data_IF_948729279619
#
_entry.id   IF_948729279619
#
_cell.length_a   1.000
_cell.length_b   1.000
_cell.length_c   1.000
_cell.angle_alpha   90.00
_cell.angle_beta   90.00
_cell.angle_gamma   90.00
#
_symmetry.space_group_name_H-M   'P 1'
#
loop_
_entity.id
_entity.type
_entity.pdbx_description
1 polymer ?
#
# COMPACT_ATOMS: atom_id res chain seq x y z
N UNK A 1 -17.66 30.69 -18.14
CA UNK A 1 -17.65 29.63 -17.61
C UNK A 1 -17.89 28.09 -18.71
N UNK A 2 -18.07 28.16 -19.41
CA UNK A 2 -18.49 27.46 -20.98
C UNK A 2 -17.38 27.25 -21.65
N UNK A 3 -16.39 27.66 -21.43
CA UNK A 3 -14.81 27.19 -22.33
C UNK A 3 -14.37 26.46 -21.59
N UNK A 4 -14.01 27.19 -20.03
CA UNK A 4 -13.51 26.13 -18.96
C UNK A 4 -14.06 24.43 -18.99
N UNK A 5 -15.34 24.43 -19.27
CA UNK A 5 -16.07 23.00 -19.24
C UNK A 5 -15.10 22.17 -20.48
N UNK A 6 -15.44 22.94 -21.82
CA UNK A 6 -15.05 21.85 -22.67
C UNK A 6 -13.58 21.86 -22.85
N UNK A 7 -12.64 22.72 -22.13
CA UNK A 7 -11.60 22.17 -21.84
C UNK A 7 -10.95 20.59 -20.72
N UNK A 8 -11.73 20.77 -19.95
CA UNK A 8 -11.99 19.92 -19.02
C UNK A 8 -12.45 18.28 -19.75
N UNK A 9 -13.32 18.49 -20.69
CA UNK A 9 -14.21 16.99 -21.59
C UNK A 9 -13.30 16.78 -22.41
N UNK A 10 -12.54 17.66 -23.02
CA UNK A 10 -10.89 17.76 -24.11
C UNK A 10 -9.82 16.77 -23.69
N UNK A 11 -10.01 16.61 -21.78
CA UNK A 11 -8.78 16.49 -21.77
C UNK A 11 -9.02 14.60 -20.99
N UNK A 12 -10.42 14.23 -21.56
CA UNK A 12 -10.81 13.07 -20.97
C UNK A 12 -10.85 11.83 -22.33
N UNK A 13 -10.39 12.72 -23.07
CA UNK A 13 -10.33 11.83 -24.80
C UNK A 13 -9.22 11.12 -25.14
N UNK A 14 -7.91 10.66 -24.48
CA UNK A 14 -6.84 10.29 -25.11
C UNK A 14 -6.22 9.06 -24.66
N UNK A 15 -6.08 7.92 -25.47
CA UNK A 15 -5.25 6.63 -25.65
C UNK A 15 -5.29 6.26 -24.16
N UNK A 16 -5.87 5.03 -24.85
CA UNK A 16 -5.98 3.45 -24.21
C UNK A 16 -4.20 2.86 -24.60
N UNK A 17 -2.99 3.58 -23.47
CA UNK A 17 -2.06 2.89 -23.71
C UNK A 17 -1.89 1.61 -22.28
N UNK A 18 -2.19 0.35 -22.40
CA UNK A 18 -2.12 -0.35 -21.30
C UNK A 18 -0.70 -0.11 -20.81
N UNK A 19 -0.59 0.24 -20.17
CA UNK A 19 0.86 0.68 -19.37
C UNK A 19 1.14 -0.92 -17.94
N UNK A 20 1.84 -1.33 -17.86
CA UNK A 20 2.55 -2.34 -16.87
C UNK A 20 2.04 -1.75 -15.27
N UNK A 21 0.39 -2.49 -14.74
CA UNK A 21 0.37 -1.92 -13.72
C UNK A 21 1.32 -2.21 -12.23
N UNK A 22 1.90 -1.74 -11.13
CA UNK A 22 1.48 -2.66 -9.87
C UNK A 22 0.45 -3.11 -8.98
N UNK A 23 0.93 -4.51 -8.81
CA UNK A 23 -0.57 -4.92 -7.67
C UNK A 23 -1.22 -3.71 -6.88
N UNK A 24 -2.20 -3.96 -7.46
CA UNK A 24 -3.41 -3.09 -6.70
C UNK A 24 -4.15 -3.73 -5.81
N UNK A 25 -3.92 -3.43 -4.62
CA UNK A 25 -4.47 -3.65 -2.98
C UNK A 25 -5.70 -3.30 -2.85
N UNK A 26 -6.68 -4.08 -2.80
CA UNK A 26 -8.52 -3.96 -2.63
C UNK A 26 -8.59 -3.32 -1.06
N UNK A 27 -7.97 -4.25 0.11
CA UNK A 27 -7.36 -3.79 1.26
C UNK A 27 -6.64 -2.99 1.76
N UNK A 28 -6.22 -1.70 0.89
CA UNK A 28 -5.29 -0.98 0.87
C UNK A 28 -4.92 -0.06 2.53
N UNK A 29 -6.55 0.03 3.09
CA UNK A 29 -6.73 0.74 4.61
C UNK A 29 -5.87 -0.30 5.75
N UNK A 30 -5.64 -1.06 5.29
CA UNK A 30 -5.66 -2.15 6.33
C UNK A 30 -4.36 -2.22 6.58
N UNK A 31 -3.48 -2.68 5.28
CA UNK A 31 -2.17 -2.36 5.25
C UNK A 31 -1.22 -1.20 3.95
N UNK A 32 -1.40 0.07 4.71
CA UNK A 32 -1.17 0.94 3.99
C UNK A 32 0.21 1.37 3.81
N UNK A 33 1.15 0.62 4.14
CA UNK A 33 2.64 0.20 3.87
C UNK A 33 2.70 -0.14 2.97
N UNK A 34 2.37 -1.48 2.36
CA UNK A 34 2.55 -0.95 1.02
C UNK A 34 2.63 -0.31 -0.41
N UNK A 35 1.61 0.95 0.09
CA UNK A 35 1.63 1.89 -0.81
C UNK A 35 2.52 3.06 -0.55
N UNK A 36 2.79 2.78 1.12
CA UNK A 36 3.67 4.42 1.61
C UNK A 36 5.11 3.76 2.58
N UNK A 37 5.92 4.36 1.99
CA UNK A 37 6.46 3.86 3.08
C UNK A 37 6.78 4.47 4.43
N UNK A 38 6.30 5.94 4.41
CA UNK A 38 6.21 7.06 5.50
C UNK A 38 5.50 6.43 6.60
N UNK A 39 4.50 5.35 6.17
CA UNK A 39 3.74 4.65 6.96
C UNK A 39 4.60 3.66 8.01
N UNK A 40 5.72 2.72 7.97
CA UNK A 40 6.45 1.89 8.58
C UNK A 40 6.95 2.86 10.13
N UNK A 41 6.22 1.61 11.19
CA UNK A 41 6.13 1.87 12.40
C UNK A 41 5.14 3.35 12.49
N UNK A 42 4.14 3.92 12.05
CA UNK A 42 3.59 4.48 12.64
C UNK A 42 2.66 4.86 13.57
N UNK A 43 2.24 3.58 13.44
CA UNK A 43 0.76 2.76 14.63
C UNK A 43 1.86 2.01 16.25
N UNK A 44 2.98 2.09 15.66
CA UNK A 44 3.63 2.26 17.26
C UNK A 44 3.87 0.53 17.39
N UNK A 45 3.00 -0.25 16.66
CA UNK A 45 3.43 -1.55 16.62
C UNK A 45 4.33 -2.34 16.09
N UNK A 46 4.52 -3.42 16.46
CA UNK A 46 5.48 -4.39 15.77
C UNK A 46 4.31 -5.24 14.56
N UNK A 47 4.33 -4.77 13.55
CA UNK A 47 3.36 -5.79 12.72
C UNK A 47 3.86 -6.57 11.58
N UNK A 48 3.39 -7.84 11.21
CA UNK A 48 3.58 -8.52 10.35
C UNK A 48 2.27 -8.79 9.23
N UNK A 49 2.26 -8.76 8.32
CA UNK A 49 1.39 -9.25 7.18
C UNK A 49 1.43 -9.93 5.95
N UNK A 50 0.30 -10.95 6.05
CA UNK A 50 0.55 -11.65 4.35
C UNK A 50 -0.63 -11.41 3.91
N UNK A 51 -0.74 -11.20 2.53
CA UNK A 51 -1.39 -10.64 1.68
C UNK A 51 -1.37 -11.47 0.60
N UNK A 52 -2.65 -12.21 0.05
CA UNK A 52 -2.56 -12.77 -0.90
C UNK A 52 -4.11 -12.46 -2.13
N UNK A 53 -3.58 -12.26 -3.65
CA UNK A 53 -4.53 -11.59 -4.28
C UNK A 53 -4.41 -11.98 -5.42
N UNK A 54 -5.86 -12.34 -6.12
CA UNK A 54 -6.12 -13.36 -7.25
C UNK A 54 -6.93 -12.94 -7.99
N UNK A 55 -6.81 -12.03 -8.89
CA UNK A 55 -7.29 -11.46 -9.90
C UNK A 55 -8.28 -12.23 -10.70
N UNK A 56 -9.12 -12.28 -11.02
CA UNK A 56 -10.03 -12.47 -12.43
C UNK A 56 -10.17 -14.10 -12.10
N UNK A 57 -10.07 -14.86 -11.55
CA UNK A 57 -10.43 -16.59 -11.13
C UNK A 57 -11.20 -16.90 -12.00
N UNK A 58 -10.94 -18.12 -12.72
CA UNK A 58 -11.10 -18.77 -13.89
C UNK A 58 -11.01 -18.11 -15.42
N UNK A 59 -9.91 -17.16 -15.40
CA UNK A 59 -9.31 -16.44 -16.61
C UNK A 59 -7.90 -17.44 -16.71
N UNK A 60 -7.64 -17.62 -17.51
CA UNK A 60 -6.20 -18.44 -18.02
C UNK A 60 -5.01 -16.99 -17.82
N UNK A 61 -4.08 -17.24 -17.02
CA UNK A 61 -2.93 -16.10 -16.64
C UNK A 61 -3.54 -14.91 -16.27
N UNK A 62 -4.30 -15.26 -15.30
CA UNK A 62 -5.03 -14.03 -14.49
C UNK A 62 -3.72 -14.10 -13.35
N UNK A 63 -3.82 -12.55 -13.56
CA UNK A 63 -3.02 -12.08 -12.08
C UNK A 63 -2.77 -12.60 -10.46
N UNK A 64 -1.71 -12.93 -9.52
CA UNK A 64 -1.54 -13.44 -8.75
C UNK A 64 -0.80 -12.60 -8.02
N UNK A 65 -1.00 -12.20 -6.54
CA UNK A 65 0.23 -10.90 -6.35
C UNK A 65 0.21 -11.78 -4.47
N UNK A 66 1.45 -12.25 -4.19
CA UNK A 66 1.63 -12.10 -2.94
C UNK A 66 2.49 -11.42 -2.16
N UNK A 67 2.09 -10.82 -1.19
CA UNK A 67 3.32 -10.58 -0.49
C UNK A 67 3.20 -10.32 0.95
N UNK A 68 4.72 -10.78 1.55
CA UNK A 68 4.32 -10.36 2.93
C UNK A 68 5.29 -9.34 3.70
N UNK A 69 5.13 -8.69 4.35
CA UNK A 69 5.43 -7.40 4.96
C UNK A 69 5.44 -7.44 6.64
N UNK A 70 6.71 -6.58 6.71
CA UNK A 70 6.78 -6.56 8.51
C UNK A 70 7.41 -4.90 8.78
N UNK A 71 6.56 -4.16 10.39
CA UNK A 71 7.46 -2.98 10.17
C UNK A 71 7.01 -2.97 12.00
N UNK A 72 8.34 -2.15 12.35
CA UNK A 72 8.29 -1.86 13.42
C UNK A 72 8.49 -0.35 14.16
N UNK A 73 8.34 0.08 15.07
CA UNK A 73 8.90 1.28 15.38
C UNK A 73 9.77 0.73 16.86
N UNK A 74 10.96 1.76 16.48
CA UNK A 74 12.46 1.57 17.85
C UNK A 74 11.77 2.60 18.69
N UNK A 75 11.10 1.75 19.42
CA UNK A 75 10.57 3.00 21.11
C UNK A 75 11.62 2.83 21.79
N UNK A 76 12.49 3.94 21.98
CA UNK A 76 13.46 4.30 23.21
C UNK A 76 12.31 4.64 24.43
N UNK A 77 12.52 3.61 25.40
CA UNK A 77 11.52 3.77 26.43
C UNK A 77 12.78 4.42 27.85
N UNK A 78 12.58 5.67 27.53
CA UNK A 78 13.30 6.73 28.22
C UNK A 78 12.46 6.19 30.10
N UNK A 79 13.50 6.29 31.43
CA UNK A 79 12.87 5.85 32.01
C UNK A 79 12.74 7.36 33.03
N UNK A 80 12.62 8.33 32.96
CA UNK A 80 12.74 9.23 34.40
C UNK A 80 12.42 9.04 35.55
N UNK A 81 13.92 8.71 36.31
CA UNK A 81 14.00 8.47 37.16
C UNK A 81 13.96 10.11 38.33
N UNK A 82 12.77 10.05 39.53
CA UNK A 82 12.80 11.08 40.43
C UNK A 82 13.02 12.52 40.04
N UNK A 83 11.20 12.99 40.52
CA UNK A 83 11.39 14.12 40.72
C UNK A 83 11.10 14.25 42.27
N UNK A 84 11.99 14.52 42.91
CA UNK A 84 12.19 14.78 44.34
C UNK A 84 10.93 15.57 44.86
N UNK A 85 9.84 15.62 44.78
CA UNK A 85 8.69 16.52 45.74
C UNK A 85 7.48 15.63 46.30
N UNK A 86 8.01 15.67 47.40
CA UNK A 86 7.49 14.84 48.62
C UNK A 86 5.84 14.54 48.55
N UNK A 87 5.86 13.18 47.94
CA UNK A 87 5.27 12.32 47.40
C UNK A 87 5.56 11.19 46.38
N UNK A 88 5.47 9.78 46.77
CA UNK A 88 5.74 8.70 46.03
C UNK A 88 6.60 9.04 44.52
N UNK A 89 7.24 7.74 44.41
CA UNK A 89 8.13 7.55 42.94
C UNK A 89 6.76 7.36 42.14
N UNK A 90 6.18 8.38 41.30
CA UNK A 90 6.06 8.13 40.35
C UNK A 90 6.63 8.21 38.67
N UNK A 91 6.06 6.75 38.58
CA UNK A 91 7.27 6.25 37.01
C UNK A 91 6.49 6.53 35.85
N UNK A 92 6.89 7.50 35.00
CA UNK A 92 6.19 7.58 33.99
C UNK A 92 7.27 7.52 32.67
N UNK A 93 6.96 6.15 31.87
CA UNK A 93 7.51 6.08 30.81
C UNK A 93 7.49 6.94 29.91
N UNK A 94 8.69 7.14 29.36
CA UNK A 94 8.65 8.57 27.99
C UNK A 94 9.21 7.73 26.95
N UNK A 95 8.30 7.67 25.83
CA UNK A 95 8.84 7.25 24.59
C UNK A 95 9.15 8.16 23.42
N UNK A 96 11.22 8.20 23.07
CA UNK A 96 10.58 9.15 22.23
C UNK A 96 11.10 8.20 21.10
N UNK A 97 10.33 7.33 20.56
CA UNK A 97 10.70 6.47 19.39
C UNK A 97 10.17 7.20 17.82
N UNK A 98 11.55 8.38 17.01
CA UNK A 98 11.03 8.63 16.16
C UNK A 98 11.33 8.05 14.56
N UNK A 99 12.10 6.36 15.31
CA UNK A 99 12.07 5.98 13.87
C UNK A 99 11.21 4.69 13.67
N UNK A 100 10.44 4.44 12.10
CA UNK A 100 9.82 3.24 12.00
C UNK A 100 10.99 2.54 10.91
N UNK A 101 10.73 1.72 10.93
CA UNK A 101 11.58 0.54 9.94
C UNK A 101 10.90 -0.50 9.43
N UNK A 102 10.52 -0.77 8.19
CA UNK A 102 9.63 -1.89 7.74
C UNK A 102 10.02 -2.72 6.65
N UNK A 103 9.74 -3.45 6.19
CA UNK A 103 10.28 -4.41 4.58
C UNK A 103 9.28 -5.10 4.26
N UNK A 104 9.30 -5.21 2.93
CA UNK A 104 8.56 -6.81 2.54
C UNK A 104 8.99 -6.95 1.29
N UNK A 105 8.51 -8.15 0.74
CA UNK A 105 8.81 -9.03 -0.44
C UNK A 105 7.72 -9.29 -0.74
N UNK A 106 7.46 -9.46 -1.73
CA UNK A 106 6.36 -9.59 -3.08
C UNK A 106 6.58 -10.57 -4.04
N UNK A 107 5.61 -11.53 -4.73
CA UNK A 107 5.50 -12.29 -6.00
C UNK A 107 4.57 -11.68 -6.60
N UNK A 108 4.69 -11.46 -7.72
CA UNK A 108 3.45 -10.72 -8.69
C UNK A 108 3.42 -11.87 -9.80
N UNK A 109 2.77 -12.51 -10.58
CA UNK A 109 2.37 -12.82 -11.99
C UNK A 109 1.30 -12.51 -12.35
N UNK A 110 1.73 -11.60 -13.76
CA UNK A 110 0.47 -10.99 -14.44
C UNK A 110 0.92 -11.49 -16.27
N UNK A 111 0.47 -12.40 -16.06
CA UNK A 111 0.69 -13.46 -17.58
C UNK A 111 1.26 -13.76 -17.74
N UNK A 112 2.35 -13.76 -19.15
CA UNK A 112 3.66 -14.05 -19.08
C UNK A 112 5.09 -13.27 -17.91
N UNK A 113 4.48 -12.28 -17.31
CA UNK A 113 5.52 -11.23 -16.94
C UNK A 113 5.20 -12.12 -15.23
N UNK A 114 6.57 -12.16 -14.80
CA UNK A 114 6.67 -12.45 -13.38
C UNK A 114 7.77 -11.40 -13.01
N UNK A 115 7.56 -11.18 -11.83
CA UNK A 115 8.17 -9.89 -11.22
C UNK A 115 7.80 -10.67 -9.30
N UNK A 116 9.38 -10.43 -8.92
CA UNK A 116 9.55 -11.20 -7.57
C UNK A 116 10.38 -10.09 -6.84
N UNK A 117 9.90 -9.51 -6.02
CA UNK A 117 10.57 -8.20 -5.37
C UNK A 117 10.93 -7.69 -3.66
N UNK A 118 11.59 -7.15 -3.30
CA UNK A 118 11.93 -6.59 -1.96
C UNK A 118 11.91 -4.89 -1.88
N UNK A 119 11.51 -4.72 -0.65
CA UNK A 119 11.64 -3.03 -0.17
C UNK A 119 11.91 -2.77 1.21
N UNK A 120 12.47 -2.48 1.60
CA UNK A 120 13.47 -2.09 3.12
C UNK A 120 13.44 -0.23 2.71
N UNK A 121 12.42 -0.24 4.40
CA UNK A 121 11.86 1.25 4.20
C UNK A 121 12.96 2.09 6.16
N UNK A 122 12.53 2.88 5.43
CA UNK A 122 13.26 3.86 7.19
C UNK A 122 12.42 4.93 6.99
N UNK A 123 11.60 4.97 8.20
CA UNK A 123 10.78 6.53 8.63
C UNK A 123 10.86 7.21 9.40
N UNK A 124 10.96 8.36 9.58
CA UNK A 124 11.12 9.69 10.51
C UNK A 124 9.38 10.26 11.08
N UNK A 125 9.05 9.85 11.95
CA UNK A 125 8.18 10.41 12.78
C UNK A 125 8.25 11.48 13.77
N UNK A 126 7.33 12.91 13.58
CA UNK A 126 7.61 13.62 14.12
C UNK A 126 5.83 13.81 14.39
N UNK A 127 5.90 14.62 15.92
CA UNK A 127 4.33 15.23 16.49
C UNK A 127 4.61 16.57 16.36
N UNK A 128 3.24 17.15 15.37
CA UNK A 128 3.28 18.44 15.27
C UNK A 128 2.17 18.73 15.91
N UNK A 129 1.26 18.21 16.80
CA UNK A 129 0.43 18.20 18.09
C UNK A 129 0.44 17.17 19.06
N UNK A 130 -0.03 16.86 20.30
CA UNK A 130 -0.10 15.98 21.14
C UNK A 130 -0.94 14.36 20.28
N UNK A 131 -2.04 15.18 19.15
CA UNK A 131 -2.19 13.87 18.51
C UNK A 131 -2.19 13.83 17.34
N UNK A 132 -1.87 14.96 16.97
CA UNK A 132 -1.36 14.83 15.44
C UNK A 132 0.38 14.17 14.82
N UNK A 133 0.40 12.89 14.34
CA UNK A 133 1.79 12.61 13.63
C UNK A 133 2.37 12.78 12.46
N UNK A 134 3.08 13.33 11.54
CA UNK A 134 3.45 13.53 10.91
C UNK A 134 4.57 12.81 10.46
N UNK A 135 5.02 12.07 9.48
CA UNK A 135 5.66 10.80 9.05
C UNK A 135 6.41 10.81 7.68
N UNK A 136 7.68 10.94 7.67
CA UNK A 136 8.35 10.88 6.44
C UNK A 136 9.40 9.55 6.04
N UNK A 137 8.68 8.92 4.78
CA UNK A 137 9.67 7.45 4.62
C UNK A 137 10.15 7.78 3.24
N UNK A 138 11.26 6.93 3.57
CA UNK A 138 12.38 6.84 2.32
C UNK A 138 12.25 4.93 1.90
N UNK A 139 12.44 4.45 0.95
CA UNK A 139 12.70 3.17 0.72
C UNK A 139 13.65 2.65 -0.38
N UNK A 140 13.94 1.89 -0.27
CA UNK A 140 15.24 0.95 -1.20
C UNK A 140 14.26 -0.21 -1.66
N UNK A 141 14.24 -0.35 -3.28
CA UNK A 141 13.66 -1.20 -3.66
C UNK A 141 14.29 -2.64 -4.60
N UNK A 142 14.25 -3.16 -4.78
CA UNK A 142 14.68 -4.35 -5.81
C UNK A 142 13.56 -5.48 -6.57
N UNK A 143 13.37 -5.34 -7.94
CA UNK A 143 12.91 -6.07 -8.48
C UNK A 143 13.34 -6.85 -9.35
N UNK A 144 13.32 -8.05 -9.37
CA UNK A 144 13.59 -9.28 -10.18
C UNK A 144 12.53 -9.51 -11.18
N UNK A 145 12.49 -9.01 -12.50
CA UNK A 145 11.79 -8.92 -13.74
C UNK A 145 12.28 -10.66 -14.78
N UNK A 146 11.09 -10.77 -14.73
CA UNK A 146 11.20 -12.51 -15.82
C UNK A 146 10.11 -12.48 -16.69
N UNK A 147 10.27 -12.89 -18.23
CA UNK A 147 9.11 -13.58 -18.83
C UNK A 147 9.20 -14.50 -18.71
N UNK A 148 7.94 -15.82 -18.81
CA UNK A 148 7.71 -17.13 -18.57
C UNK A 148 7.59 -17.74 -19.88
N UNK A 149 8.89 -18.03 -20.79
CA UNK A 149 8.72 -18.97 -22.02
C UNK A 149 7.90 -19.97 -22.38
N UNK A 150 7.49 -20.98 -20.82
CA UNK A 150 7.11 -22.18 -21.26
C UNK A 150 5.53 -22.05 -21.47
N UNK A 151 5.03 -20.60 -22.12
CA UNK A 151 3.93 -20.16 -22.54
C UNK A 151 3.57 -19.39 -23.82
N UNK A 152 4.26 -19.29 -24.63
CA UNK A 152 4.77 -18.38 -25.70
C UNK A 152 5.52 -19.67 -26.16
N UNK A 153 4.65 -19.41 -27.29
CA UNK A 153 4.81 -20.15 -28.80
C UNK A 153 5.44 -19.05 -29.92
N UNK A 154 6.47 -19.28 -30.58
CA UNK A 154 7.37 -17.90 -31.38
C UNK A 154 6.87 -18.54 -32.24
N UNK A 155 6.88 -18.01 -33.66
CA UNK A 155 6.51 -18.96 -35.24
C UNK A 155 8.32 -18.64 -35.57
N UNK A 156 9.33 -17.47 -35.30
CA UNK A 156 10.37 -17.70 -35.14
C UNK A 156 11.44 -17.35 -33.93
N UNK A 157 11.95 -18.68 -33.98
CA UNK A 157 13.04 -19.07 -32.57
C UNK A 157 14.00 -17.74 -32.50
N UNK A 158 14.60 -16.76 -33.56
CA UNK A 158 15.56 -16.04 -33.59
C UNK A 158 14.65 -14.65 -33.03
N UNK A 159 13.56 -14.56 -32.60
CA UNK A 159 13.16 -13.16 -32.60
C UNK A 159 13.69 -12.48 -31.66
N UNK A 160 14.47 -10.63 -32.27
CA UNK A 160 15.40 -10.10 -31.33
C UNK A 160 14.69 -9.85 -30.06
N UNK A 161 13.21 -10.02 -29.84
CA UNK A 161 12.66 -9.67 -28.11
C UNK A 161 13.12 -10.89 -27.32
N UNK A 162 13.96 -12.20 -27.79
CA UNK A 162 14.04 -13.46 -27.40
C UNK A 162 16.01 -12.97 -26.95
N UNK A 163 15.89 -12.01 -26.11
CA UNK A 163 17.73 -12.13 -25.62
C UNK A 163 17.63 -12.39 -24.52
N UNK A 164 18.25 -13.41 -24.37
CA UNK A 164 18.61 -14.00 -23.34
C UNK A 164 18.86 -13.60 -21.68
N UNK A 165 19.10 -12.22 -21.36
CA UNK A 165 18.87 -11.49 -20.64
C UNK A 165 17.10 -11.42 -20.51
N UNK A 166 16.26 -11.58 -20.94
CA UNK A 166 14.94 -11.56 -20.25
C UNK A 166 14.62 -13.03 -20.03
N UNK A 167 15.06 -13.63 -20.57
CA UNK A 167 15.44 -15.45 -19.73
C UNK A 167 15.67 -15.47 -18.58
N UNK A 168 16.94 -14.86 -18.48
CA UNK A 168 17.49 -15.26 -17.28
C UNK A 168 16.96 -14.34 -16.32
N UNK A 169 16.13 -13.15 -16.78
CA UNK A 169 15.57 -11.99 -15.39
C UNK A 169 16.79 -10.36 -15.85
N UNK A 170 16.02 -10.01 -15.42
CA UNK A 170 16.59 -8.56 -15.12
C UNK A 170 16.17 -7.99 -13.71
N UNK A 171 17.21 -7.95 -12.96
CA UNK A 171 17.17 -6.86 -11.59
C UNK A 171 17.16 -5.43 -11.92
N UNK A 172 16.31 -4.68 -11.21
CA UNK A 172 16.05 -3.51 -11.36
C UNK A 172 16.30 -2.87 -10.15
N UNK A 173 16.80 -1.86 -9.57
CA UNK A 173 16.62 -1.34 -8.70
C UNK A 173 15.83 0.16 -8.50
N UNK A 174 15.66 0.25 -7.48
CA UNK A 174 14.51 1.99 -7.68
C UNK A 174 14.40 2.17 -6.26
N UNK A 175 13.56 3.50 -5.77
CA UNK A 175 13.05 3.71 -4.61
C UNK A 175 12.29 3.88 -4.68
N UNK A 176 11.68 4.28 -3.27
CA UNK A 176 10.51 4.93 -2.84
C UNK A 176 10.42 6.36 -1.72
N UNK A 177 9.61 7.14 -1.59
CA UNK A 177 9.15 8.33 -0.84
C UNK A 177 7.60 8.05 -0.56
N UNK A 178 7.54 8.41 0.86
CA UNK A 178 6.06 8.52 1.41
C UNK A 178 6.00 9.73 2.40
N UNK A 179 4.72 10.46 2.37
CA UNK A 179 4.38 11.32 3.64
C UNK A 179 3.16 10.62 4.22
N UNK A 180 2.74 10.71 5.59
CA UNK A 180 1.75 10.20 6.21
C UNK A 180 1.55 10.63 7.55
N UNK A 181 0.31 11.55 7.06
CA UNK A 181 -0.38 12.21 8.46
C UNK A 181 -1.03 11.18 9.35
N UNK A 182 -1.11 10.95 10.54
CA UNK A 182 -2.15 10.40 11.58
C UNK A 182 -2.35 10.83 12.81
N UNK A 183 -3.36 10.90 12.92
CA UNK A 183 -4.34 11.60 13.86
C UNK A 183 -5.23 10.63 14.35
N UNK A 184 -5.61 10.50 15.22
CA UNK A 184 -6.61 9.83 15.92
C UNK A 184 -8.39 9.81 14.80
N UNK A 185 -8.61 10.58 14.57
CA UNK A 185 -9.57 11.00 13.53
C UNK A 185 -9.53 10.79 11.96
N UNK A 186 -8.25 10.85 11.15
CA UNK A 186 -8.08 11.10 9.94
C UNK A 186 -6.91 10.16 9.65
N UNK A 187 -6.67 10.09 8.52
CA UNK A 187 -5.15 9.60 8.42
C UNK A 187 -5.21 10.29 6.78
N UNK A 188 -3.95 10.75 5.88
CA UNK A 188 -3.76 11.16 4.98
C UNK A 188 -2.35 10.67 4.42
N UNK A 189 -2.33 9.77 3.11
CA UNK A 189 -0.83 9.37 2.93
C UNK A 189 -0.59 9.99 1.73
N UNK A 190 0.27 10.70 1.01
CA UNK A 190 1.17 10.68 -0.27
C UNK A 190 2.73 10.01 -0.34
N UNK A 191 2.31 9.22 -1.59
CA UNK A 191 4.04 8.46 -1.24
C UNK A 191 4.00 8.36 -3.52
N UNK A 192 5.43 8.25 -3.70
CA UNK A 192 5.92 8.27 -4.75
C UNK A 192 6.50 7.36 -5.09
N UNK A 193 6.40 6.60 -5.78
CA UNK A 193 7.32 4.67 -6.08
C UNK A 193 7.92 4.38 -7.39
N UNK A 194 8.92 3.84 -7.11
CA UNK A 194 9.50 4.12 -8.57
C UNK A 194 10.11 5.12 -8.97
N UNK A 195 10.95 5.57 -8.23
CA UNK A 195 11.63 7.01 -8.28
C UNK A 195 12.36 7.20 -9.49
N UNK A 196 13.80 6.06 -9.43
CA UNK A 196 14.58 5.61 -10.78
C UNK A 196 13.89 5.65 -11.79
N UNK A 197 12.61 5.16 -11.99
CA UNK A 197 12.18 4.29 -13.27
C UNK A 197 12.37 4.97 -14.44
N UNK A 198 12.59 6.58 -14.78
CA UNK A 198 13.00 7.20 -15.62
C UNK A 198 14.71 7.40 -15.27
N UNK A 199 15.23 7.22 -14.38
CA UNK A 199 16.69 7.25 -14.62
C UNK A 199 17.59 5.92 -15.47
N UNK A 200 16.81 4.79 -14.84
CA UNK A 200 17.45 3.40 -15.19
C UNK A 200 17.10 3.06 -17.01
N UNK A 201 16.98 3.82 -17.51
CA UNK A 201 16.59 4.41 -18.86
C UNK A 201 17.67 4.51 -19.27
N UNK A 202 18.74 5.34 -18.79
CA UNK A 202 19.84 5.61 -19.26
C UNK A 202 21.40 5.21 -19.43
N UNK A 203 21.21 4.09 -18.70
CA UNK A 203 22.68 3.28 -18.57
C UNK A 203 22.61 2.63 -19.60
N UNK A 204 21.79 1.23 -19.92
CA UNK A 204 22.23 0.63 -20.92
C UNK A 204 20.24 0.21 -21.59
N UNK A 205 20.86 -0.37 -23.09
CA UNK A 205 19.72 -0.29 -23.78
C UNK A 205 18.22 -2.00 -23.27
N UNK A 206 19.23 -2.93 -22.75
CA UNK A 206 18.18 -3.56 -22.20
C UNK A 206 17.56 -3.40 -20.97
N UNK A 207 17.99 -2.11 -19.91
CA UNK A 207 16.97 -1.11 -18.89
C UNK A 207 15.97 -0.55 -19.67
N UNK A 208 16.40 0.38 -20.85
CA UNK A 208 15.19 0.41 -21.78
C UNK A 208 13.98 -0.01 -21.76
N UNK A 209 13.67 -0.87 -22.20
CA UNK A 209 12.71 -1.94 -22.61
C UNK A 209 11.92 -1.93 -21.18
N UNK A 210 12.47 -2.42 -19.88
CA UNK A 210 11.71 -2.63 -18.76
C UNK A 210 11.49 -1.76 -17.62
N UNK A 211 11.86 -0.44 -17.59
CA UNK A 211 12.03 0.86 -17.02
C UNK A 211 10.27 0.87 -16.36
N UNK A 212 9.97 0.45 -15.07
CA UNK A 212 8.49 1.07 -14.85
C UNK A 212 8.16 2.34 -14.31
N UNK A 213 7.10 2.61 -14.98
CA UNK A 213 6.40 3.97 -14.61
C UNK A 213 6.67 4.20 -13.18
N UNK A 214 7.06 5.69 -12.72
CA UNK A 214 6.66 6.02 -11.33
C UNK A 214 4.92 6.07 -11.34
N UNK A 215 4.82 5.71 -9.99
CA UNK A 215 3.54 5.30 -9.33
C UNK A 215 3.25 6.63 -8.49
N UNK A 216 2.29 7.28 -8.34
CA UNK A 216 2.05 8.29 -6.94
C UNK A 216 0.89 7.96 -6.38
N UNK A 217 0.39 7.82 -4.89
CA UNK A 217 -0.93 7.29 -4.34
C UNK A 217 -1.06 8.76 -3.61
N UNK A 218 -2.12 9.00 -3.18
CA UNK A 218 -2.72 9.78 -2.77
C UNK A 218 -4.44 9.27 -1.73
N UNK A 219 -4.14 8.99 -0.81
CA UNK A 219 -4.93 8.36 -0.31
C UNK A 219 -5.20 9.16 1.27
N UNK A 220 -6.81 8.76 1.94
CA UNK A 220 -7.09 9.15 3.06
C UNK A 220 -8.26 8.82 3.42
N UNK A 221 -8.26 8.83 5.05
CA UNK A 221 -9.44 8.26 5.50
C UNK A 221 -9.77 9.33 6.65
N UNK A 222 -11.25 9.24 7.58
CA UNK A 222 -11.80 9.73 8.33
C UNK A 222 -12.79 8.73 8.83
N UNK A 223 -12.49 9.19 10.45
CA UNK A 223 -13.10 8.22 11.17
C UNK A 223 -14.50 9.10 12.15
N UNK A 224 -15.67 8.90 11.85
CA UNK A 224 -16.60 9.27 12.62
C UNK A 224 -16.94 8.15 13.52
N UNK A 225 -16.89 8.31 14.78
CA UNK A 225 -17.83 7.64 16.08
C UNK A 225 -18.96 7.93 16.19
N UNK A 226 -19.97 7.48 15.98
CA UNK A 226 -21.76 7.70 15.95
C UNK A 226 -21.99 7.39 17.53
N UNK A 227 -21.27 6.10 17.79
CA UNK A 227 -21.45 5.89 19.43
C UNK A 227 -19.90 5.08 19.78
N UNK A 228 -19.59 4.86 21.28
CA UNK A 228 -18.84 4.15 22.12
C UNK A 228 -18.09 2.94 21.12
N UNK A 229 -19.17 2.25 19.87
CA UNK A 229 -19.00 0.59 19.80
C UNK A 229 -19.01 1.01 18.15
N UNK A 230 -19.14 2.11 17.41
CA UNK A 230 -19.88 2.31 16.15
C UNK A 230 -18.89 3.22 15.78
N UNK A 231 -17.98 2.78 14.78
CA UNK A 231 -17.32 4.29 13.75
C UNK A 231 -17.56 3.92 11.74
N UNK A 232 -17.23 4.83 11.69
CA UNK A 232 -17.99 4.83 10.06
C UNK A 232 -16.72 5.76 9.59
N UNK A 233 -15.66 4.71 8.36
CA UNK A 233 -15.29 5.30 7.82
C UNK A 233 -15.05 5.57 6.61
N UNK A 234 -15.52 6.56 5.89
CA UNK A 234 -15.12 6.75 4.63
C UNK A 234 -13.69 7.02 4.03
N UNK A 235 -12.94 7.01 3.18
CA UNK A 235 -11.92 6.52 2.71
C UNK A 235 -11.88 6.33 0.92
N UNK A 236 -10.81 7.47 0.72
CA UNK A 236 -10.54 7.22 -0.84
C UNK A 236 -9.25 7.33 -0.89
N UNK A 237 -9.08 6.60 -2.18
CA UNK A 237 -7.40 6.18 -2.92
C UNK A 237 -7.16 6.66 -4.10
N UNK A 238 -6.35 7.85 -4.90
CA UNK A 238 -6.18 7.92 -5.79
C UNK A 238 -4.96 7.24 -6.76
N UNK A 239 -5.01 6.74 -7.78
CA UNK A 239 -3.88 6.36 -8.03
C UNK A 239 -3.32 7.06 -9.47
N UNK A 240 -2.15 7.05 -9.58
CA UNK A 240 -1.36 7.65 -11.38
C UNK A 240 -0.77 7.26 -11.38
N UNK A 241 0.20 6.68 -13.13
CA UNK A 241 1.26 6.54 -13.14
C UNK A 241 1.50 7.19 -14.27
N UNK A 242 2.81 7.76 -14.60
CA UNK A 242 3.07 8.58 -15.51
C UNK A 242 2.25 7.89 -17.49
N UNK A 243 1.86 6.92 -17.42
CA UNK A 243 1.31 6.43 -18.83
C UNK A 243 -0.57 6.07 -18.65
N UNK A 244 -0.53 5.90 -17.22
CA UNK A 244 -1.87 5.28 -17.05
C UNK A 244 -3.09 6.27 -16.29
N UNK A 245 -4.24 6.28 -16.93
CA UNK A 245 -5.18 6.95 -16.40
C UNK A 245 -5.30 6.89 -15.06
N UNK A 246 -5.37 8.34 -14.94
CA UNK A 246 -5.98 8.24 -13.08
C UNK A 246 -7.08 7.37 -12.88
N UNK A 247 -6.70 6.59 -11.30
CA UNK A 247 -7.71 5.52 -10.73
C UNK A 247 -7.88 6.03 -9.58
N UNK A 248 -9.14 6.12 -8.95
CA UNK A 248 -9.81 6.85 -7.87
C UNK A 248 -10.58 5.77 -7.18
N UNK A 249 -10.51 5.44 -5.94
CA UNK A 249 -11.13 4.11 -4.99
C UNK A 249 -11.73 5.12 -4.23
N UNK A 250 -13.29 4.93 -3.71
CA UNK A 250 -13.62 5.72 -2.93
C UNK A 250 -14.60 4.66 -2.32
N UNK A 251 -14.96 4.58 -0.57
CA UNK A 251 -15.26 3.79 0.23
C UNK A 251 -15.66 4.18 0.85
N UNK A 252 -16.48 3.05 2.00
CA UNK A 252 -16.88 3.40 3.58
C UNK A 252 -17.16 2.30 4.08
N UNK A 253 -16.71 2.07 5.01
CA UNK A 253 -16.47 0.93 5.95
C UNK A 253 -17.22 1.04 7.31
N UNK A 254 -17.74 0.31 7.78
CA UNK A 254 -18.67 0.02 8.82
C UNK A 254 -17.55 -0.79 10.20
N UNK A 255 -17.27 -0.42 11.14
CA UNK A 255 -15.90 -1.16 12.31
C UNK A 255 -17.29 -1.04 13.34
N UNK A 256 -17.18 -2.43 13.76
CA UNK A 256 -17.93 -2.61 15.04
C UNK A 256 -17.62 -2.75 16.33
N UNK A 257 -17.18 -2.87 17.35
CA UNK A 257 -16.69 -2.87 18.86
C UNK A 257 -15.29 -3.00 18.39
N UNK A 258 -14.41 -2.54 17.68
CA UNK A 258 -13.30 -2.40 17.47
C UNK A 258 -12.98 -3.52 16.76
N UNK A 259 -13.73 -4.70 16.66
CA UNK A 259 -13.33 -6.20 16.38
C UNK A 259 -13.79 -6.16 14.82
N UNK A 260 -15.11 -6.09 14.50
CA UNK A 260 -15.81 -6.18 13.04
C UNK A 260 -15.69 -5.60 12.06
N UNK A 261 -15.25 -5.62 11.02
CA UNK A 261 -15.60 -4.46 9.69
C UNK A 261 -16.13 -5.55 8.52
N UNK A 262 -17.10 -4.30 7.98
CA UNK A 262 -17.26 -4.37 6.72
C UNK A 262 -17.46 -2.88 5.67
N UNK A 263 -17.23 -3.29 4.82
CA UNK A 263 -17.07 -2.17 3.78
C UNK A 263 -17.44 -2.32 2.47
N UNK A 264 -17.74 -1.55 1.78
CA UNK A 264 -18.33 -1.28 0.08
C UNK A 264 -17.29 0.11 -0.25
N UNK A 265 -16.70 -0.24 -1.92
CA UNK A 265 -15.55 0.85 -2.21
C UNK A 265 -16.25 0.35 -3.64
N UNK A 266 -16.40 1.92 -4.56
CA UNK A 266 -15.96 1.69 -5.73
C UNK A 266 -15.10 2.49 -6.70
N UNK A 267 -14.80 1.47 -7.56
CA UNK A 267 -13.13 1.84 -7.98
C UNK A 267 -13.69 2.67 -9.64
N UNK A 268 -12.87 3.65 -9.78
CA UNK A 268 -13.32 4.16 -11.52
C UNK A 268 -13.06 3.53 -12.21
N UNK A 269 -12.06 2.41 -12.49
CA UNK A 269 -12.10 0.98 -13.59
C UNK A 269 -12.94 0.46 -13.53
N UNK A 270 -14.18 0.88 -13.15
CA UNK A 270 -15.31 0.11 -12.79
C UNK A 270 -15.68 -1.03 -12.31
N UNK A 271 -14.87 -1.18 -11.11
CA UNK A 271 -15.37 -2.18 -10.34
C UNK A 271 -15.88 -2.12 -8.96
N UNK A 272 -16.72 -2.61 -7.71
CA UNK A 272 -17.20 -2.61 -7.02
C UNK A 272 -16.93 -3.73 -6.12
N UNK A 273 -16.00 -3.41 -4.76
CA UNK A 273 -15.34 -3.75 -4.26
C UNK A 273 -16.22 -4.06 -2.45
N UNK A 274 -16.12 -4.97 -2.16
CA UNK A 274 -17.25 -5.70 -0.99
C UNK A 274 -15.70 -6.03 -0.38
N UNK A 275 -15.25 -5.67 1.16
CA UNK A 275 -14.73 -5.75 2.05
C UNK A 275 -15.29 -6.42 3.46
N UNK A 276 -14.71 -7.37 4.13
CA UNK A 276 -15.21 -7.77 5.58
C UNK A 276 -13.92 -7.99 6.55
N UNK A 277 -13.88 -8.32 7.43
CA UNK A 277 -13.42 -9.36 7.97
C UNK A 277 -13.36 -8.69 9.73
N UNK A 278 -12.23 -9.26 10.73
CA UNK A 278 -12.41 -9.27 12.37
C UNK A 278 -11.08 -9.54 12.48
N UNK A 279 -10.73 -8.90 14.01
CA UNK A 279 -9.49 -8.82 14.69
C UNK A 279 -9.82 -9.96 16.28
N UNK A 280 -9.26 -10.52 16.54
CA UNK A 280 -9.14 -11.77 17.36
C UNK A 280 -7.57 -11.43 17.96
N UNK A 281 -8.23 -10.88 19.40
CA UNK A 281 -6.86 -10.38 20.49
C UNK A 281 -5.57 -9.60 19.77
N UNK A 282 -4.72 -9.76 18.76
CA UNK A 282 -3.48 -9.35 17.99
C UNK A 282 -3.64 -9.79 16.50
N UNK A 283 -4.27 -10.39 15.88
CA UNK A 283 -4.74 -11.34 14.97
C UNK A 283 -5.72 -10.31 14.33
N UNK A 284 -5.15 -9.95 13.21
CA UNK A 284 -6.25 -9.24 12.07
C UNK A 284 -6.36 -10.21 10.63
N UNK A 285 -7.73 -10.09 10.26
CA UNK A 285 -8.32 -11.35 9.20
C UNK A 285 -9.35 -10.69 8.54
N UNK A 286 -8.68 -10.18 7.14
CA UNK A 286 -9.33 -9.55 6.44
C UNK A 286 -9.78 -10.00 4.81
N UNK A 287 -10.88 -10.45 4.34
CA UNK A 287 -11.07 -10.66 2.76
C UNK A 287 -11.82 -9.55 2.51
N UNK A 288 -11.59 -9.74 0.74
CA UNK A 288 -11.88 -8.37 -0.16
C UNK A 288 -12.68 -9.35 -1.54
N UNK A 289 -13.13 -8.97 -2.12
CA UNK A 289 -14.50 -9.34 -3.21
C UNK A 289 -14.31 -8.48 -3.91
N UNK A 290 -13.39 -7.88 -5.34
CA UNK A 290 -13.81 -7.18 -6.16
C UNK A 290 -14.69 -7.96 -7.36
N UNK A 291 -16.03 -7.39 -7.52
CA UNK A 291 -16.10 -7.44 -8.46
C UNK A 291 -16.50 -6.35 -9.58
N UNK A 292 -15.78 -6.65 -10.98
CA UNK A 292 -15.49 -5.96 -12.41
C UNK A 292 -17.37 -5.92 -13.08
N UNK A 293 -17.02 -5.03 -13.32
CA UNK A 293 -18.43 -4.14 -14.00
C UNK A 293 -17.90 -4.32 -15.72
N UNK A 294 -16.76 -4.78 -16.08
CA UNK A 294 -16.28 -4.95 -17.09
C UNK A 294 -16.49 -5.85 -17.87
N UNK A 295 -16.10 -6.40 -19.52
CA UNK A 295 -16.87 -7.85 -20.05
C UNK A 295 -15.93 -8.46 -19.46
N UNK A 296 -15.25 -8.53 -19.04
CA UNK A 296 -13.98 -9.63 -18.23
C UNK A 296 -14.76 -10.30 -17.39
N UNK A 297 -15.82 -9.85 -16.93
CA UNK A 297 -16.56 -10.66 -15.67
C UNK A 297 -17.71 -11.39 -16.25
N UNK A 298 -17.95 -11.70 -17.51
CA UNK A 298 -18.65 -12.96 -18.51
C UNK A 298 -17.51 -14.01 -18.34
N UNK A 299 -16.43 -13.88 -18.02
CA UNK A 299 -15.33 -15.03 -17.87
C UNK A 299 -14.59 -15.53 -16.61
N UNK A 300 -15.01 -15.08 -16.09
CA UNK A 300 -14.36 -14.75 -14.72
C UNK A 300 -14.96 -14.78 -13.16
N UNK A 301 -14.44 -15.25 -11.98
CA UNK A 301 -15.28 -15.54 -11.06
C UNK A 301 -15.00 -13.94 -10.14
N UNK A 302 -14.35 -12.96 -10.46
CA UNK A 302 -14.08 -11.94 -9.51
C UNK A 302 -12.74 -12.23 -9.48
N UNK A 303 -12.57 -10.97 -8.61
CA UNK A 303 -11.18 -10.56 -8.05
C UNK A 303 -11.11 -11.11 -6.20
N UNK A 304 -10.36 -12.06 -5.71
CA UNK A 304 -10.17 -12.33 -3.89
C UNK A 304 -9.21 -11.86 -4.09
N UNK A 305 -8.98 -11.12 -2.49
CA UNK A 305 -7.88 -11.01 -1.84
C UNK A 305 -7.74 -11.20 -0.32
N UNK A 306 -7.14 -12.43 0.15
CA UNK A 306 -7.10 -12.32 1.30
C UNK A 306 -5.81 -11.42 2.49
N UNK A 307 -6.11 -11.00 3.83
CA UNK A 307 -4.88 -10.43 4.16
C UNK A 307 -4.66 -11.24 5.54
N UNK A 308 -3.85 -11.41 6.12
CA UNK A 308 -3.89 -11.89 7.62
C UNK A 308 -2.88 -10.91 7.84
N UNK A 309 -2.90 -10.31 9.28
CA UNK A 309 -2.16 -9.81 10.27
C UNK A 309 -1.95 -9.85 11.33
N UNK A 310 -0.50 -9.96 12.23
CA UNK A 310 -0.23 -9.76 13.46
C UNK A 310 0.54 -8.63 14.07
N UNK A 311 -0.20 -7.80 15.05
CA UNK A 311 0.46 -6.92 15.81
C UNK A 311 0.97 -7.43 17.02
N UNK A 312 2.11 -6.80 17.61
CA UNK A 312 2.87 -7.02 18.97
C UNK A 312 2.78 -5.98 19.51
N UNK A 313 2.97 -5.44 20.39
CA UNK A 313 3.57 -4.27 21.68
C UNK A 313 2.79 -3.15 21.79
N UNK A 314 2.73 -1.97 22.29
CA UNK A 314 1.60 -1.58 22.35
C UNK A 314 1.83 0.01 21.57
N UNK A 315 0.52 0.83 21.21
CA UNK A 315 0.51 1.73 20.04
C UNK A 315 1.52 2.69 20.32
N UNK A 316 2.21 3.60 19.82
CA UNK A 316 3.21 4.71 20.16
C UNK A 316 2.15 6.10 21.09
N UNK A 317 0.74 6.05 20.39
CA UNK A 317 -0.16 6.81 21.38
C UNK A 317 -0.24 6.56 22.70
N UNK A 318 -0.16 5.28 22.96
CA UNK A 318 -0.74 4.95 24.58
C UNK A 318 -0.02 5.76 24.93
N UNK A 319 1.52 6.23 25.28
CA UNK A 319 2.23 6.66 25.66
C UNK A 319 2.12 8.08 26.04
N UNK A 320 1.79 9.20 24.55
CA UNK A 320 1.21 10.25 24.97
C UNK A 320 0.08 10.68 25.61
N UNK A 321 -0.95 10.13 25.65
CA UNK A 321 -2.03 10.27 26.31
C UNK A 321 -1.43 10.38 28.22
N UNK A 322 -0.60 10.04 28.92
CA UNK A 322 0.25 9.32 30.15
C UNK A 322 0.75 10.92 30.40
N UNK A 323 1.29 11.76 29.31
CA UNK A 323 1.60 12.85 29.74
C UNK A 323 0.88 14.24 29.93
N UNK A 324 -0.20 13.89 30.14
CA UNK A 324 -1.82 14.88 30.23
C UNK A 324 -2.28 15.08 31.78
N UNK A 325 -1.06 14.25 32.31
CA UNK A 325 -2.32 13.93 34.04
C UNK A 325 -0.79 14.21 34.99
#
# INVERSE_FOLDING_TARGET
MKRLAIILVLFIGGLAAEGQQLPLFSQYLYNKFLINPGVAGSDGYTSFSLSAREQWIGYSGAPRTFSFSGQTRILKRGYRLKTNTGGGNVYRPKTDGRIGLGGYIFSDKNGLVQRTGFQASYSYHLWIESSTQLSMGLAVTGYHFKINENEISFEDPNEPWLNNELRRGVFVPDADFGIFVLNPKYSIGFSSQQLFGAAAKVGNEAYRNFSMDRHYYLFGSYSFEPTSRSEIQPSALLMMSEQMKPQADIGLTYVYGQKFWAGLSYRTSKAIIANFGFTYTNMYIGYAFDFTLQEIQRVTYGTHELTVAVRFGDSARKYRWLDRY
#
